data_IF_682096776123
#
_entry.id   IF_682096776123
#
_cell.length_a   1.000
_cell.length_b   1.000
_cell.length_c   1.000
_cell.angle_alpha   90.00
_cell.angle_beta   90.00
_cell.angle_gamma   90.00
#
_symmetry.space_group_name_H-M   'P 1'
#
loop_
_entity.id
_entity.type
_entity.pdbx_description
1 polymer ?
#
# COMPACT_ATOMS: atom_id res chain seq x y z
N UNK A 1 -2.85 -9.47 -5.02
CA UNK A 1 -4.09 -9.08 -4.72
C UNK A 1 -5.11 -8.79 -6.03
N UNK A 2 -4.45 -7.80 -7.05
CA UNK A 2 -5.72 -7.50 -7.72
C UNK A 2 -6.00 -8.14 -8.80
N UNK A 3 -5.09 -9.21 -8.71
CA UNK A 3 -5.61 -10.46 -9.88
C UNK A 3 -6.13 -11.58 -9.66
N UNK A 4 -6.58 -11.80 -7.76
CA UNK A 4 -7.35 -12.45 -7.56
C UNK A 4 -7.07 -14.43 -7.67
N UNK A 5 -5.56 -14.05 -7.66
CA UNK A 5 -4.53 -15.34 -7.57
C UNK A 5 -4.03 -15.74 -8.73
N UNK A 6 -4.42 -14.89 -10.11
CA UNK A 6 -4.46 -15.13 -11.41
C UNK A 6 -3.80 -14.12 -12.02
N UNK A 7 -3.33 -13.96 -13.03
CA UNK A 7 -2.10 -12.95 -13.74
C UNK A 7 -3.39 -11.87 -14.46
N UNK A 8 -2.82 -10.74 -14.23
CA UNK A 8 -4.04 -9.68 -14.56
C UNK A 8 -4.86 -8.90 -13.54
N UNK A 9 -5.79 -8.15 -13.97
CA UNK A 9 -6.84 -7.38 -12.83
C UNK A 9 -8.00 -8.55 -12.65
N UNK A 10 -8.20 -8.37 -12.14
CA UNK A 10 -9.44 -9.08 -11.31
C UNK A 10 -11.04 -8.23 -10.72
N UNK A 11 -11.61 -8.27 -11.92
CA UNK A 11 -12.53 -6.88 -11.49
C UNK A 11 -13.31 -6.99 -10.05
N UNK A 12 -13.60 -8.47 -9.62
CA UNK A 12 -14.37 -8.51 -8.57
C UNK A 12 -13.59 -8.31 -7.17
N UNK A 13 -12.29 -8.23 -7.79
CA UNK A 13 -10.97 -7.88 -6.38
C UNK A 13 -11.11 -6.45 -6.68
N UNK A 14 -11.45 -5.79 -7.50
CA UNK A 14 -11.17 -4.32 -7.88
C UNK A 14 -12.32 -3.61 -7.25
N UNK A 15 -13.53 -4.15 -7.42
CA UNK A 15 -15.06 -3.33 -7.02
C UNK A 15 -14.81 -3.37 -5.84
N UNK A 16 -14.70 -4.87 -4.97
CA UNK A 16 -14.53 -4.62 -3.35
C UNK A 16 -13.79 -3.45 -3.28
N UNK A 17 -12.44 -3.82 -4.00
CA UNK A 17 -11.63 -2.61 -2.85
C UNK A 17 -11.88 -1.07 -3.25
N UNK A 18 -12.64 -1.40 -4.47
CA UNK A 18 -13.28 0.55 -4.66
C UNK A 18 -14.59 0.94 -3.77
N UNK A 19 -15.33 -0.25 -3.62
CA UNK A 19 -16.57 0.22 -2.18
C UNK A 19 -15.96 0.25 -0.94
N UNK A 20 -14.91 -0.31 -0.60
CA UNK A 20 -14.77 -0.39 0.97
C UNK A 20 -14.10 1.00 0.57
N UNK A 21 -13.03 1.50 -0.29
CA UNK A 21 -12.71 2.98 0.02
C UNK A 21 -13.76 4.37 -0.16
N UNK A 22 -14.69 3.75 -1.01
CA UNK A 22 -15.54 4.72 -1.14
C UNK A 22 -16.95 4.72 -0.05
N UNK A 23 -16.90 3.77 1.51
CA UNK A 23 -17.28 3.53 2.34
C UNK A 23 -16.55 4.97 3.27
N UNK A 24 -15.07 4.68 2.89
CA UNK A 24 -13.93 5.79 3.98
C UNK A 24 -14.17 6.89 3.34
N UNK A 25 -13.98 7.05 1.96
CA UNK A 25 -14.60 8.46 1.60
C UNK A 25 -15.60 9.04 2.03
N UNK A 26 -16.35 8.33 1.85
CA UNK A 26 -18.38 9.05 2.36
C UNK A 26 -17.90 9.55 3.76
N UNK A 27 -16.84 8.92 4.80
CA UNK A 27 -16.55 9.41 6.15
C UNK A 27 -16.03 10.26 6.30
N UNK A 28 -15.28 11.24 4.83
CA UNK A 28 -14.96 12.65 5.14
C UNK A 28 -13.13 12.02 5.11
N UNK A 29 -12.70 11.19 4.84
CA UNK A 29 -11.37 10.80 5.10
C UNK A 29 -10.40 11.05 3.87
N UNK A 30 -9.25 11.21 3.71
CA UNK A 30 -8.84 12.24 2.63
C UNK A 30 -7.61 10.68 2.22
N UNK A 31 -7.91 10.09 1.04
CA UNK A 31 -7.71 8.83 0.95
C UNK A 31 -7.08 8.77 -0.13
N UNK A 32 -5.37 8.67 -0.16
CA UNK A 32 -4.17 7.96 -0.96
C UNK A 32 -4.13 6.81 -1.04
N UNK A 33 -3.69 6.03 -2.39
CA UNK A 33 -4.00 4.66 -2.36
C UNK A 33 -2.47 4.58 -2.89
N UNK A 34 -1.81 3.63 -2.38
CA UNK A 34 -0.31 2.99 -3.27
C UNK A 34 -0.39 1.58 -3.60
N UNK A 35 -0.35 1.28 -5.16
CA UNK A 35 -0.57 -0.17 -5.56
C UNK A 35 0.53 -0.69 -5.76
N UNK A 36 0.76 -2.05 -5.67
CA UNK A 36 1.85 -3.15 -6.20
C UNK A 36 1.37 -3.44 -7.59
N UNK A 37 2.56 -3.90 -8.63
CA UNK A 37 2.74 -4.46 -9.62
C UNK A 37 2.09 -5.82 -9.96
N UNK A 38 2.37 -6.95 -8.45
CA UNK A 38 2.92 -8.43 -8.24
C UNK A 38 1.88 -9.31 -8.97
N UNK A 39 0.51 -8.74 -9.39
CA UNK A 39 -0.16 -9.89 -10.42
C UNK A 39 -0.09 -9.48 -12.02
N UNK A 40 0.97 -8.83 -12.12
CA UNK A 40 1.21 -9.06 -13.27
C UNK A 40 3.15 -9.72 -13.26
N UNK A 41 3.79 -8.96 -13.29
CA UNK A 41 5.03 -9.15 -12.68
C UNK A 41 5.96 -8.45 -11.68
N UNK A 42 6.60 -9.74 -11.41
CA UNK A 42 7.95 -9.28 -9.86
C UNK A 42 9.24 -9.20 -10.42
N UNK A 43 9.90 -8.31 -10.59
CA UNK A 43 11.41 -8.04 -10.85
C UNK A 43 12.23 -9.19 -10.74
N UNK A 44 11.92 -9.47 -9.16
CA UNK A 44 12.73 -11.10 -8.49
C UNK A 44 12.41 -12.05 -9.48
N UNK A 45 11.50 -12.59 -9.47
CA UNK A 45 10.80 -13.86 -10.03
C UNK A 45 11.57 -13.55 -11.79
N UNK A 46 11.22 -12.42 -12.22
CA UNK A 46 11.98 -12.06 -13.82
C UNK A 46 13.36 -12.77 -14.01
N UNK A 47 14.13 -11.85 -12.97
CA UNK A 47 15.63 -12.11 -12.98
C UNK A 47 15.73 -12.93 -12.53
N UNK A 48 15.62 -14.48 -11.71
CA UNK A 48 15.67 -15.99 -11.63
C UNK A 48 15.39 -16.57 -13.19
N UNK A 49 14.97 -15.84 -13.74
CA UNK A 49 14.43 -16.42 -15.63
C UNK A 49 15.40 -15.93 -15.99
N UNK A 50 16.44 -15.43 -16.19
CA UNK A 50 17.31 -14.47 -16.29
C UNK A 50 17.32 -12.88 -17.25
N UNK A 51 16.34 -12.28 -16.55
CA UNK A 51 15.77 -11.17 -17.54
C UNK A 51 17.12 -9.98 -16.00
N UNK A 52 17.30 -8.65 -16.63
CA UNK A 52 17.68 -8.21 -16.11
C UNK A 52 17.02 -7.58 -14.67
N UNK A 53 17.45 -7.47 -13.77
CA UNK A 53 16.57 -6.95 -12.67
C UNK A 53 15.89 -5.89 -12.49
N UNK A 54 16.49 -4.32 -13.10
CA UNK A 54 16.32 -3.22 -13.27
C UNK A 54 15.06 -3.22 -14.48
N UNK A 55 15.20 -3.80 -15.70
CA UNK A 55 13.87 -4.31 -16.48
C UNK A 55 12.60 -4.35 -15.89
N UNK A 56 12.90 -5.60 -15.26
CA UNK A 56 12.07 -6.47 -14.48
C UNK A 56 11.05 -5.76 -13.43
N UNK A 57 11.92 -4.76 -13.00
CA UNK A 57 11.47 -3.49 -11.94
C UNK A 57 10.10 -2.46 -12.54
N UNK A 58 11.22 -2.19 -13.72
CA UNK A 58 10.34 -1.29 -14.32
C UNK A 58 8.66 -1.82 -15.06
N UNK A 59 8.85 -3.53 -15.61
CA UNK A 59 7.59 -3.44 -15.90
C UNK A 59 7.37 -3.77 -14.82
N UNK A 60 7.14 -4.38 -13.69
CA UNK A 60 6.41 -4.45 -12.43
C UNK A 60 5.85 -3.13 -12.06
N UNK A 61 6.29 -1.98 -12.29
CA UNK A 61 5.82 -0.19 -12.45
C UNK A 61 5.10 0.28 -13.31
N UNK A 62 4.76 -0.48 -14.46
CA UNK A 62 4.03 -0.41 -15.53
C UNK A 62 3.02 -0.90 -14.47
N UNK A 63 2.96 -2.36 -14.66
CA UNK A 63 1.50 -3.13 -13.80
C UNK A 63 1.30 -2.64 -12.87
N UNK A 64 2.27 -1.66 -12.02
CA UNK A 64 0.98 -0.84 -11.05
C UNK A 64 0.25 0.10 -11.49
N UNK A 65 0.90 0.94 -12.77
CA UNK A 65 -0.26 2.08 -13.24
C UNK A 65 -1.25 1.21 -13.51
N UNK A 66 -1.21 -0.04 -14.36
CA UNK A 66 -2.68 -0.49 -14.95
C UNK A 66 -3.29 -0.95 -13.66
N UNK A 67 -3.23 -1.46 -13.02
CA UNK A 67 -4.29 -1.69 -11.64
C UNK A 67 -4.37 -0.45 -11.14
N UNK A 68 -3.72 0.97 -11.28
CA UNK A 68 -4.55 2.24 -10.63
C UNK A 68 -5.52 2.60 -11.78
N UNK A 69 -5.30 2.70 -12.77
CA UNK A 69 -5.93 2.80 -14.26
C UNK A 69 -7.81 1.90 -13.65
N UNK A 70 -7.36 0.92 -13.30
CA UNK A 70 -8.61 0.04 -13.10
C UNK A 70 -9.50 0.15 -11.79
N UNK A 71 -8.75 0.81 -10.54
CA UNK A 71 -9.58 1.32 -9.75
C UNK A 71 -9.44 2.52 -9.86
N UNK A 72 -9.49 3.50 -10.59
CA UNK A 72 -9.99 4.69 -11.06
C UNK A 72 -10.97 4.42 -11.61
N UNK A 73 -11.06 3.38 -12.41
CA UNK A 73 -12.61 3.24 -13.51
C UNK A 73 -13.39 3.09 -12.44
N UNK A 74 -13.51 1.88 -11.42
CA UNK A 74 -14.26 1.69 -10.41
C UNK A 74 -15.00 2.83 -9.75
N UNK A 75 -13.81 3.41 -9.14
CA UNK A 75 -14.03 4.50 -8.40
C UNK A 75 -15.06 5.57 -8.82
N UNK A 76 -14.68 6.02 -9.86
CA UNK A 76 -15.38 6.92 -10.63
C UNK A 76 -16.61 6.32 -11.29
N UNK A 77 -16.76 5.27 -11.77
CA UNK A 77 -17.75 4.82 -12.80
C UNK A 77 -18.91 4.13 -11.97
N UNK A 78 -18.87 3.47 -10.91
CA UNK A 78 -19.50 2.96 -10.04
C UNK A 78 -19.79 3.43 -8.56
N UNK A 79 -18.98 4.25 -8.45
CA UNK A 79 -19.08 5.04 -6.72
C UNK A 79 -19.13 6.43 -7.01
N UNK A 80 -18.94 7.33 -8.19
CA UNK A 80 -19.10 8.94 -8.57
C UNK A 80 -18.15 9.38 -7.81
N UNK A 81 -16.51 8.77 -7.28
CA UNK A 81 -15.72 9.60 -6.71
C UNK A 81 -14.77 10.09 -7.47
N UNK A 82 -14.49 11.14 -7.44
CA UNK A 82 -13.53 11.91 -8.42
C UNK A 82 -12.23 11.26 -7.92
N UNK A 83 -11.16 11.23 -8.40
CA UNK A 83 -9.96 10.01 -8.41
C UNK A 83 -8.60 10.76 -9.71
N UNK A 84 -7.70 10.58 -8.65
CA UNK A 84 -6.69 10.88 -10.21
C UNK A 84 -5.35 9.77 -9.86
N UNK A 85 -5.16 9.22 -10.74
CA UNK A 85 -3.80 8.56 -11.01
C UNK A 85 -2.63 9.90 -11.11
N UNK A 86 -1.67 9.36 -10.38
CA UNK A 86 -0.25 9.84 -10.18
C UNK A 86 1.04 9.05 -10.48
N UNK A 87 1.95 9.16 -11.30
CA UNK A 87 3.16 8.26 -11.94
C UNK A 87 3.86 9.25 -11.18
N UNK A 88 5.22 8.21 -10.90
CA UNK A 88 6.72 8.40 -10.47
C UNK A 88 7.27 8.05 -12.13
N UNK A 89 6.72 7.70 -12.84
CA UNK A 89 7.57 7.65 -14.28
C UNK A 89 6.80 8.72 -15.15
N UNK A 90 7.23 9.51 -15.96
CA UNK A 90 6.45 10.39 -16.88
C UNK A 90 5.44 9.69 -17.85
N UNK A 91 4.10 9.59 -18.26
CA UNK A 91 3.36 9.33 -19.08
C UNK A 91 1.91 10.26 -18.95
N UNK A 92 2.25 11.58 -19.10
CA UNK A 92 0.85 12.33 -19.24
C UNK A 92 -0.26 12.57 -19.81
N UNK A 93 -0.31 10.94 -20.58
CA UNK A 93 -1.45 10.99 -21.47
C UNK A 93 -2.13 9.58 -20.36
N UNK A 94 -1.54 9.44 -19.74
CA UNK A 94 -2.08 8.01 -19.27
C UNK A 94 -2.66 8.35 -17.44
N UNK A 95 -1.52 9.20 -16.75
CA UNK A 95 -1.25 9.69 -15.51
C UNK A 95 -0.76 10.99 -15.41
N UNK A 96 -1.29 11.75 -14.77
CA UNK A 96 -0.30 13.28 -13.61
C UNK A 96 0.79 12.59 -13.49
N UNK A 97 1.91 13.86 -13.79
CA UNK A 97 3.40 13.50 -12.90
C UNK A 97 3.37 13.73 -11.72
N UNK A 98 3.41 12.94 -10.40
CA UNK A 98 3.52 13.23 -9.33
C UNK A 98 4.58 14.03 -8.80
N UNK A 99 3.66 14.84 -7.96
CA UNK A 99 3.91 15.80 -7.01
C UNK A 99 3.38 16.22 -6.16
N UNK A 100 4.36 16.11 -5.38
CA UNK A 100 3.54 15.71 -3.69
C UNK A 100 2.21 16.94 -3.42
N UNK A 101 2.86 18.15 -3.52
CA UNK A 101 1.77 19.37 -3.16
C UNK A 101 0.40 19.55 -4.29
N UNK A 102 0.29 18.92 -5.45
CA UNK A 102 -0.50 18.52 -5.82
C UNK A 102 -1.40 17.36 -5.67
N UNK A 103 -0.72 16.27 -4.52
CA UNK A 103 -1.67 14.99 -4.45
C UNK A 103 -1.98 15.44 -3.18
N UNK A 104 -1.78 16.18 -2.33
CA UNK A 104 -2.00 16.90 -1.22
C UNK A 104 -3.35 18.01 -1.86
N UNK A 105 -3.20 18.44 -2.89
CA UNK A 105 -4.34 19.41 -3.37
C UNK A 105 -5.66 18.82 -3.68
N UNK A 106 -5.36 17.81 -4.46
CA UNK A 106 -6.52 16.37 -4.91
C UNK A 106 -7.46 15.76 -3.46
N UNK A 107 -6.10 15.64 -2.88
CA UNK A 107 -7.10 15.26 -1.34
C UNK A 107 -8.04 15.89 -0.71
N UNK A 108 -7.48 17.82 -0.58
CA UNK A 108 -7.90 18.82 0.05
C UNK A 108 -9.73 18.81 -0.49
N UNK A 109 -9.98 18.70 -1.72
CA UNK A 109 -10.62 18.80 -2.73
C UNK A 109 -11.40 17.64 -2.98
N UNK A 110 -11.36 16.62 -1.46
CA UNK A 110 -12.13 15.28 -1.81
C UNK A 110 -12.24 14.26 -2.51
N UNK A 111 -11.14 14.27 -3.66
CA UNK A 111 -10.54 13.18 -4.38
C UNK A 111 -9.52 12.48 -4.21
N UNK A 112 -9.76 11.10 -4.40
CA UNK A 112 -9.11 10.18 -3.85
C UNK A 112 -7.94 10.29 -5.08
N UNK A 113 -6.57 9.55 -4.38
CA UNK A 113 -5.35 10.15 -4.95
C UNK A 113 -4.87 8.45 -5.04
N UNK A 114 -4.28 7.78 -6.06
CA UNK A 114 -3.98 6.66 -6.42
C UNK A 114 -2.65 6.82 -6.79
N UNK A 115 -1.56 6.44 -6.53
CA UNK A 115 -0.47 6.37 -7.15
C UNK A 115 0.09 5.16 -7.35
N UNK A 116 1.08 5.52 -8.71
CA UNK A 116 1.71 4.37 -9.50
C UNK A 116 2.96 4.35 -9.67
N UNK A 117 3.61 3.58 -10.65
CA UNK A 117 4.80 3.20 -10.79
C UNK A 117 6.09 3.24 -9.50
N UNK A 118 5.46 3.19 -8.36
CA UNK A 118 5.90 3.36 -6.93
C UNK A 118 6.52 4.65 -6.74
N UNK A 119 8.30 3.99 -6.07
CA UNK A 119 9.38 5.43 -5.54
C UNK A 119 10.13 5.82 -7.66
N UNK A 120 9.57 4.99 -8.65
CA UNK A 120 10.31 5.42 -9.59
C UNK A 120 11.63 4.59 -10.33
N UNK A 121 12.04 3.83 -9.10
CA UNK A 121 13.34 3.48 -9.32
C UNK A 121 13.47 1.93 -9.07
N UNK A 122 13.89 1.44 -9.61
CA UNK A 122 14.15 -0.06 -9.60
C UNK A 122 15.11 -0.33 -8.10
N UNK A 123 14.71 -1.54 -7.76
CA UNK A 123 15.05 -1.90 -6.34
C UNK A 123 14.30 -1.60 -5.09
N UNK A 124 13.10 -0.75 -5.55
CA UNK A 124 12.07 -0.64 -4.66
C UNK A 124 11.26 -1.16 -4.70
N UNK A 125 10.52 -1.32 -3.56
CA UNK A 125 9.36 -2.59 -3.04
C UNK A 125 8.04 -1.04 -3.37
N UNK A 126 6.70 -2.07 -3.27
CA UNK A 126 5.48 -1.06 -3.10
C UNK A 126 5.50 -0.34 -1.61
N UNK A 127 5.87 -1.13 -0.70
CA UNK A 127 6.00 -1.11 0.61
C UNK A 127 6.59 0.17 1.12
N UNK A 128 8.09 0.57 0.46
CA UNK A 128 8.97 1.31 0.34
C UNK A 128 8.38 2.42 -0.35
N UNK A 129 7.64 2.71 -1.70
CA UNK A 129 7.07 3.67 -1.72
C UNK A 129 5.49 4.11 -1.22
N UNK A 130 5.16 3.15 -0.97
CA UNK A 130 3.80 3.87 0.45
C UNK A 130 4.09 4.27 1.63
N UNK A 131 5.16 4.14 2.18
CA UNK A 131 5.98 4.71 3.19
C UNK A 131 6.62 6.26 2.77
N UNK A 132 7.63 6.03 1.97
CA UNK A 132 7.72 7.70 0.97
C UNK A 132 6.51 8.57 0.86
N UNK A 133 5.70 8.19 -0.09
CA UNK A 133 4.20 8.77 -0.26
C UNK A 133 3.46 9.28 0.92
N UNK A 134 3.37 8.32 1.96
CA UNK A 134 3.10 8.58 3.38
C UNK A 134 3.74 10.20 4.00
N UNK A 135 4.94 9.95 4.09
CA UNK A 135 5.56 10.91 4.66
C UNK A 135 5.67 12.40 3.83
N UNK A 136 5.67 11.85 2.28
CA UNK A 136 5.46 13.36 1.30
C UNK A 136 4.36 13.99 1.10
N UNK A 137 3.10 13.43 1.74
CA UNK A 137 2.07 13.68 1.72
C UNK A 137 1.48 13.97 3.54
N UNK A 138 2.17 13.94 4.43
CA UNK A 138 1.55 14.54 5.04
C UNK A 138 0.33 13.47 5.92
N UNK A 139 0.57 12.19 5.43
CA UNK A 139 -0.61 10.89 6.40
C UNK A 139 -0.14 10.90 7.69
N UNK A 140 -1.65 10.12 8.14
CA UNK A 140 -1.17 10.07 9.41
C UNK A 140 -0.76 8.60 9.94
N UNK A 141 -1.20 7.88 8.84
CA UNK A 141 -1.11 6.09 9.44
C UNK A 141 -0.37 5.99 8.01
N UNK A 142 -0.17 5.10 7.75
CA UNK A 142 -0.21 3.41 6.74
C UNK A 142 -0.89 2.60 6.65
N UNK A 143 -1.34 2.59 5.82
CA UNK A 143 -2.07 1.25 5.87
C UNK A 143 -1.51 0.15 5.37
N UNK A 144 -1.09 -0.90 5.55
CA UNK A 144 -0.65 -1.79 5.21
C UNK A 144 -1.83 -3.33 4.84
N UNK A 145 -2.45 -2.81 3.95
CA UNK A 145 -3.17 -3.96 3.42
C UNK A 145 -2.57 -5.16 2.83
N UNK A 146 -2.79 -6.49 4.19
CA UNK A 146 -1.64 -7.74 3.22
C UNK A 146 -3.08 -8.61 2.77
N UNK A 147 -2.26 -9.98 2.84
CA UNK A 147 -3.22 -11.49 3.10
C UNK A 147 -2.83 -12.30 4.17
N UNK A 148 -2.60 -11.12 4.97
CA UNK A 148 -2.27 -11.91 6.58
C UNK A 148 -3.43 -10.86 7.75
N UNK A 149 -3.59 -11.42 8.48
CA UNK A 149 -4.16 -10.49 9.40
C UNK A 149 -3.18 -9.22 10.55
N UNK A 150 -1.80 -9.47 10.14
CA UNK A 150 -1.08 -8.77 10.54
C UNK A 150 0.13 -9.21 11.21
N UNK A 151 0.77 -8.93 11.35
CA UNK A 151 2.23 -9.24 11.82
C UNK A 151 2.67 -10.43 13.14
N UNK A 152 3.02 -11.25 12.98
CA UNK A 152 3.12 -12.42 13.47
C UNK A 152 4.15 -12.91 14.17
N UNK A 153 4.73 -13.39 15.80
CA UNK A 153 5.82 -14.02 15.92
C UNK A 153 6.57 -15.00 15.17
N UNK A 154 5.87 -15.66 13.86
CA UNK A 154 6.46 -16.22 12.85
C UNK A 154 6.18 -16.29 11.78
N UNK A 155 5.92 -16.88 10.81
CA UNK A 155 5.36 -17.25 9.17
C UNK A 155 3.92 -17.89 9.77
N UNK A 156 3.26 -17.79 9.84
CA UNK A 156 1.45 -18.66 10.38
C UNK A 156 0.96 -20.15 9.61
N UNK A 157 2.19 -19.67 8.14
CA UNK A 157 2.01 -21.32 7.43
C UNK A 157 2.29 -22.13 7.29
N UNK A 158 3.85 -21.90 8.34
CA UNK A 158 5.23 -23.04 8.64
C UNK A 158 5.08 -22.82 9.93
N UNK A 159 4.75 -22.39 10.68
CA UNK A 159 4.34 -22.27 12.30
C UNK A 159 2.88 -21.79 12.97
N UNK A 160 2.55 -23.07 12.86
CA UNK A 160 0.77 -22.87 13.69
C UNK A 160 0.47 -22.58 14.87
N UNK A 161 2.07 -22.62 15.97
CA UNK A 161 1.81 -21.93 16.85
C UNK A 161 2.35 -20.22 17.14
N UNK A 162 2.09 -19.67 15.46
CA UNK A 162 2.71 -18.25 15.53
C UNK A 162 1.61 -17.46 15.86
N UNK A 163 1.79 -16.60 17.07
CA UNK A 163 0.89 -15.73 17.62
C UNK A 163 0.87 -14.24 16.75
N UNK A 164 -0.19 -14.01 17.11
CA UNK A 164 -0.47 -12.09 15.97
C UNK A 164 -0.59 -10.97 17.45
N UNK A 165 0.49 -10.12 16.82
CA UNK A 165 0.89 -9.79 17.67
C UNK A 165 -0.45 -8.52 17.14
N UNK A 166 -0.98 -8.03 18.69
CA UNK A 166 -1.54 -6.19 18.77
C UNK A 166 -0.41 -5.48 18.56
N UNK A 167 0.17 -5.11 18.92
CA UNK A 167 1.11 -4.04 18.93
C UNK A 167 2.53 -4.47 19.02
N UNK A 168 3.45 -3.88 18.33
CA UNK A 168 4.75 -4.14 18.12
C UNK A 168 5.58 -2.91 17.86
N UNK A 169 7.09 -2.97 18.26
CA UNK A 169 7.59 -1.78 17.64
C UNK A 169 8.28 -1.85 16.35
N UNK A 170 8.48 -0.62 15.86
CA UNK A 170 9.26 -1.03 14.37
C UNK A 170 10.55 -1.50 14.73
N UNK A 171 11.29 -1.04 15.53
CA UNK A 171 12.53 -1.66 15.79
C UNK A 171 12.75 -3.31 16.33
N UNK A 172 11.54 -3.78 16.96
CA UNK A 172 11.61 -5.23 17.29
C UNK A 172 10.86 -5.79 16.06
N UNK A 173 10.11 -5.30 15.25
CA UNK A 173 10.02 -6.00 13.47
C UNK A 173 11.09 -6.22 12.93
N UNK A 174 12.32 -5.02 12.74
CA UNK A 174 13.41 -5.31 12.00
C UNK A 174 14.56 -5.95 13.17
N UNK A 175 14.54 -5.73 14.29
CA UNK A 175 15.47 -6.84 15.21
C UNK A 175 15.49 -8.22 15.12
N UNK A 176 13.59 -8.44 15.16
CA UNK A 176 13.39 -10.32 14.86
C UNK A 176 13.10 -10.50 13.63
N UNK A 177 13.25 -9.77 12.41
CA UNK A 177 13.02 -10.02 11.27
C UNK A 177 12.01 -10.72 10.89
N UNK A 178 11.09 -9.58 11.20
CA UNK A 178 9.24 -10.09 10.58
C UNK A 178 9.17 -9.77 9.68
N UNK A 179 9.46 -10.84 8.17
CA UNK A 179 9.10 -10.10 6.82
C UNK A 179 7.26 -10.00 6.67
N UNK A 180 6.36 -9.18 7.27
CA UNK A 180 5.30 -8.78 6.84
C UNK A 180 5.51 -7.41 6.00
N UNK A 181 6.35 -6.75 5.64
CA UNK A 181 6.90 -6.04 4.94
C UNK A 181 8.44 -5.78 4.27
N UNK A 182 8.69 -4.62 3.80
CA UNK A 182 9.97 -4.36 3.09
C UNK A 182 10.96 -3.67 4.57
N UNK A 183 12.21 -4.13 5.03
CA UNK A 183 12.71 -3.79 6.29
C UNK A 183 12.78 -1.29 6.04
N UNK A 184 12.97 -1.94 4.43
CA UNK A 184 13.31 -0.34 4.16
C UNK A 184 11.87 0.79 4.66
N UNK A 185 10.74 -0.20 4.56
CA UNK A 185 9.62 1.07 4.64
C UNK A 185 9.44 0.92 6.11
N UNK A 186 9.69 -0.17 7.17
CA UNK A 186 9.57 0.19 8.57
C UNK A 186 10.82 1.35 9.05
N UNK A 187 11.98 1.01 8.08
CA UNK A 187 13.34 1.67 9.05
C UNK A 187 12.64 3.37 8.50
N UNK A 188 12.05 3.78 7.77
CA UNK A 188 11.93 4.99 7.22
C UNK A 188 10.68 5.27 7.97
N UNK A 189 9.46 4.58 8.57
CA UNK A 189 8.69 4.85 9.14
C UNK A 189 8.69 5.15 10.75
N UNK A 190 9.98 4.34 10.94
CA UNK A 190 10.43 4.30 12.19
C UNK A 190 11.19 5.79 12.43
N UNK A 191 12.00 6.05 11.82
CA UNK A 191 12.75 7.31 11.61
C UNK A 191 11.80 8.69 11.61
N UNK A 192 10.89 8.39 11.26
CA UNK A 192 9.66 9.41 11.07
C UNK A 192 8.82 9.48 12.06
N UNK A 193 8.58 8.44 12.73
CA UNK A 193 7.52 8.40 13.86
C UNK A 193 6.32 8.04 13.30
N UNK A 194 6.22 7.53 11.99
CA UNK A 194 4.93 7.26 11.13
C UNK A 194 4.13 6.00 11.07
N UNK A 195 3.54 5.53 11.94
CA UNK A 195 2.37 4.55 12.18
C UNK A 195 2.38 3.75 11.01
N UNK A 196 2.42 2.48 11.54
CA UNK A 196 1.84 1.36 10.70
C UNK A 196 1.10 0.52 10.90
N UNK A 197 -0.42 0.27 10.45
CA UNK A 197 -1.25 -0.73 10.34
C UNK A 197 -1.21 -1.61 9.63
N UNK A 198 -1.03 -3.07 10.38
CA UNK A 198 -1.08 -4.21 8.82
C UNK A 198 -2.21 -5.06 9.35
N UNK A 199 -2.60 -5.23 8.15
CA UNK A 199 -4.24 -5.69 8.46
C UNK A 199 -4.58 -6.95 7.06
N UNK A 200 -5.54 -7.49 7.23
CA UNK A 200 -5.88 -8.31 5.95
C UNK A 200 -7.31 -7.53 5.25
N UNK A 201 -6.76 -7.39 4.04
CA UNK A 201 -7.63 -6.33 3.27
C UNK A 201 -8.97 -7.77 2.36
N UNK A 202 -8.02 -8.58 2.54
CA UNK A 202 -9.19 -10.15 2.11
C UNK A 202 -10.82 -9.92 2.90
N UNK A 203 -10.52 -9.38 3.65
CA UNK A 203 -11.69 -9.45 5.29
C UNK A 203 -12.30 -8.40 4.60
N UNK A 204 -14.13 -8.57 3.94
CA UNK A 204 -14.66 -7.25 4.23
C UNK A 204 -14.80 -6.35 5.20
N UNK A 205 -14.65 -5.38 4.79
CA UNK A 205 -15.27 -3.83 5.75
C UNK A 205 -13.83 -4.25 6.85
N UNK A 206 -12.98 -4.21 6.33
CA UNK A 206 -11.29 -4.21 7.29
C UNK A 206 -10.97 -3.05 7.15
N UNK A 207 -11.44 -2.33 5.75
CA UNK A 207 -10.77 -0.86 5.63
C UNK A 207 -11.34 0.04 6.29
N UNK A 208 -12.34 -0.15 6.35
CA UNK A 208 -13.62 0.93 6.97
C UNK A 208 -13.18 0.73 8.50
N UNK A 209 -12.91 -0.15 9.42
CA UNK A 209 -12.43 -0.55 10.70
C UNK A 209 -11.02 -0.37 11.45
N UNK A 210 -10.12 0.06 10.01
CA UNK A 210 -8.66 0.45 9.71
C UNK A 210 -8.62 2.09 10.41
N UNK A 211 -9.72 2.32 9.52
CA UNK A 211 -9.78 4.61 9.74
C UNK A 211 -10.66 4.46 10.59
N UNK A 212 -11.71 3.68 11.07
CA UNK A 212 -12.64 3.67 12.24
C UNK A 212 -12.04 3.91 13.70
N UNK A 213 -10.48 3.23 14.13
CA UNK A 213 -9.95 2.97 14.78
C UNK A 213 -10.23 1.79 15.99
N UNK A 214 -10.73 1.09 15.18
CA UNK A 214 -11.14 -0.51 15.74
C UNK A 214 -9.65 -1.08 15.68
N UNK A 215 -9.79 -2.00 16.92
CA UNK A 215 -8.24 -2.59 17.01
C UNK A 215 -8.45 -4.09 16.02
N UNK A 216 -8.15 -4.09 14.61
CA UNK A 216 -7.68 -5.14 13.95
C UNK A 216 -5.82 -4.71 13.71
N UNK A 217 -5.58 -6.44 12.90
CA UNK A 217 -4.53 -6.21 12.83
C UNK A 217 -3.59 -5.96 13.76
N UNK A 218 -2.57 -5.70 13.07
CA UNK A 218 -1.32 -4.54 14.08
C UNK A 218 -0.74 -3.77 13.80
N UNK A 219 -0.86 -2.56 14.96
CA UNK A 219 -0.57 -1.02 14.99
C UNK A 219 1.02 -1.63 15.07
N UNK A 220 1.93 -1.32 14.07
CA UNK A 220 3.85 -0.65 14.32
C UNK A 220 3.81 0.56 14.45
N UNK A 221 4.42 0.92 15.62
CA UNK A 221 4.97 2.40 15.95
C UNK A 221 6.22 2.12 16.80
N UNK A 222 6.73 3.69 16.77
CA UNK A 222 7.71 4.15 17.77
C UNK A 222 6.94 4.53 18.88
N UNK A 223 7.24 4.36 20.35
CA UNK A 223 6.89 4.72 21.31
C UNK A 223 7.92 6.28 21.41
N UNK A 224 6.92 7.36 21.48
CA UNK A 224 6.98 8.40 21.67
C UNK A 224 9.02 8.48 22.98
N UNK A 225 9.74 9.21 22.43
CA UNK A 225 10.75 9.07 23.93
C UNK A 225 10.02 9.77 24.80
N UNK A 226 9.75 9.23 26.04
CA UNK A 226 9.79 10.09 27.04
C UNK A 226 10.35 11.52 27.11
N UNK A 227 10.04 12.43 27.10
CA UNK A 227 10.71 13.67 27.49
C UNK A 227 11.65 13.48 28.67
N UNK A 228 12.97 13.36 28.90
CA UNK A 228 13.96 13.47 29.64
C UNK A 228 13.42 14.89 30.25
#
# INVERSE_FOLDING_TARGET
MFGGGKVGVDPEVVANVAFQLAEVVADGVEVAVVIGGGNFFRGAELQQRGMERSRGDYMSMLGTVMNCLALQDFLEREHGIDTRVMSAITMGQVAEPYIPRRAMRHMEKGRVVIFGAGTGMPYFSTDTAAAQRALEIGAEVVLMAKGVDGVYTADPKTTPSAELFETITHREVLERGLKVADATAFSLCMDNLMPILVFNLLREGNIARAVSGRRIGTLVSTPAAAAL
#
